data_IF_096424088029
#
_entry.id   IF_096424088029
#
_cell.length_a   1.000
_cell.length_b   1.000
_cell.length_c   1.000
_cell.angle_alpha   90.00
_cell.angle_beta   90.00
_cell.angle_gamma   90.00
#
_symmetry.space_group_name_H-M   'P 1'
#
loop_
_entity.id
_entity.type
_entity.pdbx_description
1 polymer ?
#
# COMPACT_ATOMS: atom_id res chain seq x y z
N UNK A 1 62.78 -0.63 -33.90
CA UNK A 1 61.46 -2.06 -32.88
C UNK A 1 61.76 -3.23 -34.00
N UNK A 2 62.45 -3.95 -33.69
CA UNK A 2 62.66 -5.35 -34.50
C UNK A 2 61.31 -6.00 -34.79
N UNK A 3 61.48 -6.58 -36.42
CA UNK A 3 60.29 -6.62 -36.77
C UNK A 3 59.83 -7.80 -35.85
N UNK A 4 60.36 -9.05 -35.55
CA UNK A 4 60.00 -9.86 -34.39
C UNK A 4 58.71 -9.60 -33.32
N UNK A 5 59.24 -8.60 -32.76
CA UNK A 5 58.19 -8.25 -31.62
C UNK A 5 57.02 -7.22 -32.53
N UNK A 6 56.83 -7.22 -33.80
CA UNK A 6 55.70 -6.95 -33.90
C UNK A 6 54.68 -7.72 -34.31
N UNK A 7 55.65 -8.75 -34.71
CA UNK A 7 54.78 -10.27 -34.91
C UNK A 7 53.94 -10.82 -33.44
N UNK A 8 55.00 -10.88 -32.41
CA UNK A 8 54.02 -11.59 -31.38
C UNK A 8 53.51 -10.58 -30.73
N UNK A 9 53.35 -9.20 -31.09
CA UNK A 9 52.44 -8.54 -30.53
C UNK A 9 50.55 -8.40 -31.30
N UNK A 10 50.89 -8.67 -32.73
CA UNK A 10 50.22 -9.07 -33.78
C UNK A 10 49.41 -10.51 -33.38
N UNK A 11 50.57 -11.17 -32.82
CA UNK A 11 49.56 -12.99 -32.57
C UNK A 11 48.82 -12.73 -31.19
N UNK A 12 49.29 -11.77 -30.14
CA UNK A 12 48.41 -11.49 -28.67
C UNK A 12 47.15 -11.19 -28.98
N UNK A 13 47.42 -9.75 -30.01
CA UNK A 13 46.30 -9.01 -30.10
C UNK A 13 45.11 -9.66 -30.72
N UNK A 14 45.33 -10.46 -31.84
CA UNK A 14 44.42 -11.45 -32.56
C UNK A 14 43.76 -12.13 -31.52
N UNK A 15 44.64 -13.13 -30.38
CA UNK A 15 44.60 -14.22 -29.76
C UNK A 15 43.23 -13.51 -28.56
N UNK A 16 43.68 -12.41 -28.50
CA UNK A 16 42.92 -11.60 -26.90
C UNK A 16 41.71 -11.44 -27.62
N UNK A 17 41.22 -11.16 -28.74
CA UNK A 17 40.19 -10.61 -29.76
C UNK A 17 39.10 -12.22 -29.68
N UNK A 18 39.88 -13.08 -30.45
CA UNK A 18 39.42 -14.30 -30.17
C UNK A 18 38.94 -15.12 -28.78
N UNK A 19 39.62 -14.89 -28.25
CA UNK A 19 39.31 -15.40 -26.45
C UNK A 19 37.97 -14.26 -25.99
N UNK A 20 37.85 -13.00 -26.36
CA UNK A 20 36.55 -12.14 -25.90
C UNK A 20 35.55 -12.41 -26.65
N UNK A 21 35.71 -12.66 -28.19
CA UNK A 21 34.79 -13.09 -29.20
C UNK A 21 33.72 -14.32 -28.35
N UNK A 22 35.08 -15.06 -28.24
CA UNK A 22 34.52 -16.80 -27.33
C UNK A 22 33.14 -16.20 -26.06
N UNK A 23 34.17 -15.39 -25.37
CA UNK A 23 33.27 -15.14 -24.43
C UNK A 23 32.13 -14.72 -24.33
N UNK A 24 31.57 -13.10 -25.30
CA UNK A 24 31.19 -12.82 -25.48
C UNK A 24 29.79 -13.53 -26.33
N UNK A 25 30.09 -14.54 -27.03
CA UNK A 25 29.20 -15.76 -27.54
C UNK A 25 28.72 -16.38 -26.44
N UNK A 26 29.49 -17.34 -25.44
CA UNK A 26 29.52 -17.86 -24.41
C UNK A 26 28.07 -17.54 -23.34
N UNK A 27 28.26 -16.17 -22.92
CA UNK A 27 27.64 -14.82 -22.72
C UNK A 27 26.14 -14.94 -23.17
N UNK A 28 26.40 -14.84 -24.58
CA UNK A 28 24.50 -14.94 -25.55
C UNK A 28 24.08 -15.99 -25.42
N UNK A 29 24.60 -17.05 -25.49
CA UNK A 29 24.07 -18.41 -25.33
C UNK A 29 23.55 -18.48 -23.90
N UNK A 30 24.23 -18.59 -22.27
CA UNK A 30 23.52 -18.51 -21.41
C UNK A 30 22.04 -17.21 -20.87
N UNK A 31 22.42 -16.23 -21.75
CA UNK A 31 21.13 -15.16 -21.75
C UNK A 31 20.20 -16.33 -23.22
N UNK A 32 20.23 -16.60 -23.90
CA UNK A 32 19.27 -17.04 -24.88
C UNK A 32 19.02 -18.31 -23.81
N UNK A 33 19.44 -19.02 -23.28
CA UNK A 33 18.70 -20.47 -22.37
C UNK A 33 18.29 -19.76 -21.31
N UNK A 34 18.39 -18.70 -20.35
CA UNK A 34 17.46 -18.14 -19.73
C UNK A 34 16.28 -17.41 -19.79
N UNK A 35 16.02 -17.19 -21.38
CA UNK A 35 15.16 -16.48 -21.93
C UNK A 35 14.54 -17.24 -22.36
N UNK A 36 15.01 -18.62 -23.36
CA UNK A 36 13.78 -19.61 -22.89
C UNK A 36 13.15 -20.40 -21.94
N UNK A 37 13.79 -20.08 -21.10
CA UNK A 37 13.40 -20.62 -19.56
C UNK A 37 12.37 -19.94 -18.84
N UNK A 38 12.67 -18.33 -18.87
CA UNK A 38 11.46 -17.47 -18.53
C UNK A 38 10.36 -17.00 -19.15
N UNK A 39 10.47 -17.61 -20.79
CA UNK A 39 9.16 -17.42 -22.00
C UNK A 39 8.72 -18.47 -22.26
N UNK A 40 9.15 -19.60 -21.93
CA UNK A 40 7.96 -20.58 -22.47
C UNK A 40 7.84 -21.58 -21.29
N UNK A 41 7.53 -21.24 -20.12
CA UNK A 41 7.11 -22.47 -19.21
C UNK A 41 5.81 -23.89 -19.73
N UNK A 42 5.71 -23.62 -20.86
CA UNK A 42 4.73 -24.52 -21.74
C UNK A 42 5.69 -25.52 -22.78
N UNK A 43 6.87 -25.52 -22.69
CA UNK A 43 7.46 -26.50 -23.58
C UNK A 43 6.80 -27.87 -23.76
N UNK A 44 6.33 -28.48 -23.22
CA UNK A 44 5.27 -29.96 -23.56
C UNK A 44 4.46 -29.89 -24.43
N UNK A 45 3.31 -28.52 -24.92
CA UNK A 45 2.40 -28.46 -25.69
C UNK A 45 2.77 -27.79 -27.07
N UNK A 46 3.36 -28.36 -27.77
CA UNK A 46 3.08 -28.04 -29.37
C UNK A 46 3.16 -26.72 -29.96
N UNK A 47 3.26 -25.43 -29.57
CA UNK A 47 2.73 -24.73 -29.92
C UNK A 47 4.25 -23.94 -30.41
N UNK A 48 3.67 -23.04 -31.63
CA UNK A 48 5.34 -22.33 -32.70
C UNK A 48 5.00 -21.52 -32.07
N UNK A 49 6.83 -22.07 -32.15
CA UNK A 49 7.63 -20.35 -31.46
C UNK A 49 7.58 -18.76 -31.47
N UNK A 50 6.72 -18.47 -32.38
CA UNK A 50 6.57 -17.39 -33.04
C UNK A 50 5.37 -16.49 -32.27
N UNK A 51 4.99 -16.73 -31.67
CA UNK A 51 3.41 -16.21 -30.85
C UNK A 51 4.16 -15.83 -29.68
N UNK A 52 5.15 -16.44 -28.60
CA UNK A 52 5.68 -15.91 -27.46
C UNK A 52 5.89 -14.34 -27.81
N UNK A 53 7.07 -14.25 -29.02
CA UNK A 53 7.79 -13.12 -29.20
C UNK A 53 7.13 -11.52 -29.57
N UNK A 54 5.07 -12.02 -29.32
CA UNK A 54 4.90 -10.50 -29.31
C UNK A 54 4.31 -10.21 -27.94
N UNK A 55 4.76 -10.63 -26.81
CA UNK A 55 4.69 -10.23 -25.56
C UNK A 55 5.91 -9.81 -24.89
N UNK A 56 5.80 -8.29 -24.97
CA UNK A 56 7.07 -7.41 -24.55
C UNK A 56 7.99 -7.56 -23.63
N UNK A 57 9.49 -8.19 -23.82
CA UNK A 57 10.33 -8.85 -22.91
C UNK A 57 10.55 -7.56 -21.51
N UNK A 58 9.77 -7.82 -20.34
CA UNK A 58 9.74 -6.57 -19.40
C UNK A 58 9.85 -7.86 -18.14
N UNK A 59 10.31 -6.98 -17.25
CA UNK A 59 10.58 -7.31 -15.88
C UNK A 59 9.06 -8.32 -15.62
N UNK A 60 7.81 -7.68 -15.32
CA UNK A 60 6.25 -7.99 -15.22
C UNK A 60 6.01 -8.02 -16.55
N UNK A 61 4.93 -8.82 -16.71
CA UNK A 61 4.06 -8.09 -17.92
C UNK A 61 3.51 -7.14 -17.85
N UNK A 62 3.09 -6.23 -18.58
CA UNK A 62 2.94 -4.67 -19.22
C UNK A 62 1.23 -4.52 -18.60
N UNK A 63 0.55 -5.80 -18.23
CA UNK A 63 -0.67 -5.37 -17.34
C UNK A 63 -0.62 -5.11 -16.12
N UNK A 64 0.45 -5.05 -15.63
CA UNK A 64 1.63 -5.36 -14.16
C UNK A 64 1.95 -4.04 -14.21
N UNK A 65 2.72 -3.30 -14.56
CA UNK A 65 3.86 -3.04 -15.35
C UNK A 65 4.12 -2.06 -16.41
N UNK A 66 4.77 -0.87 -16.57
CA UNK A 66 4.72 0.20 -17.61
C UNK A 66 6.36 -0.74 -17.95
N UNK A 67 6.42 0.08 -18.90
CA UNK A 67 7.64 -0.65 -19.88
C UNK A 67 8.73 -0.21 -19.17
N UNK A 68 8.71 0.64 -18.30
CA UNK A 68 10.16 0.89 -17.27
C UNK A 68 10.25 0.37 -15.86
N UNK A 69 9.62 -0.82 -15.80
CA UNK A 69 9.17 -1.55 -14.97
C UNK A 69 8.61 -0.64 -13.58
N UNK A 70 8.45 0.35 -13.61
CA UNK A 70 7.41 0.83 -12.72
C UNK A 70 6.05 0.02 -12.80
N UNK A 71 5.48 -0.11 -11.45
CA UNK A 71 4.04 -0.77 -11.53
C UNK A 71 3.14 0.05 -12.03
N UNK A 72 2.33 -0.24 -12.78
CA UNK A 72 0.65 0.15 -12.84
C UNK A 72 -0.15 0.33 -12.08
N UNK A 73 -0.13 1.61 -11.22
CA UNK A 73 -1.28 2.16 -10.65
C UNK A 73 -2.55 2.53 -11.02
N UNK A 74 -3.51 1.96 -10.83
CA UNK A 74 -4.85 2.25 -11.41
C UNK A 74 -5.41 2.55 -9.53
N UNK A 75 -6.10 3.70 -9.67
CA UNK A 75 -6.62 4.22 -8.40
C UNK A 75 -7.68 3.37 -7.74
N UNK A 76 -7.66 3.23 -6.76
CA UNK A 76 -9.14 2.30 -6.09
C UNK A 76 -10.11 2.58 -6.24
N UNK A 77 -10.43 3.97 -6.48
CA UNK A 77 -12.02 4.53 -6.86
C UNK A 77 -11.75 4.13 -7.98
N UNK A 78 -10.67 4.21 -9.16
CA UNK A 78 -11.41 4.28 -10.63
C UNK A 78 -11.42 2.71 -10.95
N UNK A 79 -10.92 1.83 -10.12
CA UNK A 79 -11.18 0.01 -10.17
C UNK A 79 -12.74 0.12 -9.33
N UNK A 80 -13.25 0.58 -8.32
CA UNK A 80 -14.47 0.34 -7.73
C UNK A 80 -15.42 1.25 -8.76
N UNK A 81 -15.21 2.40 -9.27
CA UNK A 81 -16.42 3.05 -10.16
C UNK A 81 -16.62 1.68 -11.44
N UNK A 82 -15.24 1.47 -11.90
CA UNK A 82 -15.63 0.26 -12.88
C UNK A 82 -16.32 -0.85 -12.67
N UNK A 83 -16.23 -1.57 -11.79
CA UNK A 83 -16.55 -2.77 -10.91
C UNK A 83 -18.17 -2.15 -10.73
N UNK A 84 -18.48 -1.46 -10.08
CA UNK A 84 -19.90 -0.49 -9.89
C UNK A 84 -20.45 -0.72 -11.62
N UNK A 85 -19.75 0.03 -12.26
CA UNK A 85 -20.59 -0.09 -13.76
C UNK A 85 -20.93 -1.79 -14.23
N UNK A 86 -20.00 -2.29 -14.20
CA UNK A 86 -20.36 -3.89 -14.80
C UNK A 86 -21.59 -4.59 -13.89
N UNK A 87 -22.00 -3.68 -12.56
CA UNK A 87 -23.08 -4.22 -11.49
C UNK A 87 -24.51 -4.03 -12.12
N UNK A 88 -25.06 -5.39 -13.00
CA UNK A 88 -26.21 -4.84 -13.59
C UNK A 88 -27.12 -5.43 -12.57
N UNK A 89 -27.27 -6.06 -11.24
CA UNK A 89 -28.39 -6.33 -10.16
C UNK A 89 -28.28 -4.87 -9.52
N UNK A 90 -29.28 -5.02 -9.04
CA UNK A 90 -29.95 -3.85 -7.99
C UNK A 90 -29.80 -4.29 -6.67
N UNK A 91 -28.52 -4.22 -6.17
CA UNK A 91 -28.50 -4.62 -4.77
C UNK A 91 -29.41 -4.38 -3.46
N UNK A 92 -30.49 -5.08 -3.47
CA UNK A 92 -31.37 -5.25 -2.23
C UNK A 92 -30.62 -5.39 -1.14
N UNK A 93 -29.90 -3.91 -0.27
CA UNK A 93 -29.04 -4.55 1.03
C UNK A 93 -30.17 -5.71 1.69
N UNK A 94 -29.53 -6.85 2.53
CA UNK A 94 -30.41 -7.80 2.87
C UNK A 94 -30.66 -6.97 4.32
N UNK A 95 -31.97 -7.12 4.90
CA UNK A 95 -32.36 -6.83 6.19
C UNK A 95 -31.37 -7.18 7.11
N UNK A 96 -30.93 -6.20 7.77
CA UNK A 96 -29.96 -6.26 9.21
C UNK A 96 -30.27 -7.24 9.82
N UNK A 97 -29.78 -8.33 10.48
CA UNK A 97 -30.22 -9.36 11.25
C UNK A 97 -30.22 -8.09 12.93
N UNK A 98 -31.85 -8.61 13.56
CA UNK A 98 -31.65 -7.50 14.67
C UNK A 98 -30.33 -8.00 15.77
N UNK A 99 -29.78 -8.90 15.51
CA UNK A 99 -28.64 -9.22 16.38
C UNK A 99 -27.12 -8.58 15.63
N UNK A 100 -26.76 -8.01 14.94
CA UNK A 100 -25.31 -7.51 14.96
C UNK A 100 -24.32 -6.92 15.52
N UNK A 101 -23.31 -7.12 15.22
CA UNK A 101 -22.05 -6.01 15.34
C UNK A 101 -21.44 -5.23 13.97
N UNK A 102 -21.34 -3.87 14.40
CA UNK A 102 -21.29 -3.22 13.29
C UNK A 102 -19.86 -2.71 13.90
N UNK A 103 -18.81 -3.31 12.75
CA UNK A 103 -17.30 -2.40 12.74
C UNK A 103 -17.05 -1.66 12.02
N UNK A 104 -16.02 -0.32 11.97
CA UNK A 104 -16.07 0.64 11.59
C UNK A 104 -14.31 0.31 11.10
N UNK A 105 -13.82 0.68 10.12
CA UNK A 105 -12.61 1.57 10.09
C UNK A 105 -12.10 3.09 11.05
N UNK A 106 -12.06 2.69 11.82
CA UNK A 106 -11.40 3.97 12.93
C UNK A 106 -10.34 4.40 12.13
N UNK A 107 -9.43 4.05 11.13
CA UNK A 107 -8.45 5.05 10.28
C UNK A 107 -9.60 5.92 9.15
N UNK A 108 -10.20 5.21 8.80
CA UNK A 108 -11.30 5.83 7.55
C UNK A 108 -12.03 7.33 8.38
N UNK A 109 -12.83 6.74 9.51
CA UNK A 109 -13.27 7.68 10.35
C UNK A 109 -12.58 8.74 10.72
N UNK A 110 -11.34 9.04 11.73
CA UNK A 110 -10.24 9.35 12.10
C UNK A 110 -10.43 10.53 10.87
N UNK A 111 -9.94 10.23 9.56
CA UNK A 111 -9.76 11.34 8.05
C UNK A 111 -11.14 11.83 8.52
N UNK A 112 -12.05 11.59 7.86
CA UNK A 112 -13.44 11.84 7.64
C UNK A 112 -13.84 13.05 8.83
N UNK A 113 -13.40 12.60 9.77
CA UNK A 113 -13.74 13.76 11.49
C UNK A 113 -12.65 14.99 11.15
N UNK A 114 -11.07 14.68 11.11
CA UNK A 114 -10.20 14.99 11.38
C UNK A 114 -10.04 16.00 9.71
N UNK A 115 -10.27 15.66 8.77
CA UNK A 115 -10.17 16.60 7.76
C UNK A 115 -10.97 17.48 7.46
N UNK A 116 -12.64 17.55 8.16
CA UNK A 116 -13.26 18.28 8.20
C UNK A 116 -13.48 19.29 9.20
N UNK A 117 -12.59 19.15 9.87
CA UNK A 117 -12.44 20.58 11.20
C UNK A 117 -10.92 20.81 10.78
N UNK A 118 -10.81 22.63 10.92
CA UNK A 118 -9.92 23.25 10.91
C UNK A 118 -9.29 23.45 12.26
N UNK A 119 -10.07 22.45 13.07
CA UNK A 119 -9.92 22.93 14.90
C UNK A 119 -8.19 22.24 14.85
N UNK A 120 -7.81 23.10 16.06
CA UNK A 120 -6.26 23.15 16.75
C UNK A 120 -6.56 22.04 17.84
N UNK A 121 -8.22 21.70 17.88
CA UNK A 121 -8.09 21.00 19.51
C UNK A 121 -8.70 19.28 18.94
N UNK A 122 -7.80 18.92 18.43
CA UNK A 122 -8.03 17.50 17.69
C UNK A 122 -7.97 16.92 18.90
N UNK A 123 -7.59 16.82 20.11
CA UNK A 123 -7.70 15.88 21.35
C UNK A 123 -8.82 15.67 21.71
N UNK A 124 -9.75 17.10 22.19
CA UNK A 124 -11.29 17.49 22.51
C UNK A 124 -12.30 16.59 21.35
N UNK A 125 -11.58 16.75 20.06
CA UNK A 125 -13.33 16.76 19.13
C UNK A 125 -12.83 15.00 18.89
N UNK A 126 -11.82 14.85 18.39
CA UNK A 126 -12.05 13.52 17.97
C UNK A 126 -12.82 12.13 18.72
N UNK A 127 -12.74 12.73 20.15
CA UNK A 127 -13.45 11.17 20.86
C UNK A 127 -14.95 11.61 20.82
N UNK A 128 -15.24 12.66 21.13
CA UNK A 128 -16.53 13.46 20.57
C UNK A 128 -17.29 12.81 19.54
N UNK A 129 -16.64 13.19 18.57
CA UNK A 129 -17.17 13.65 16.93
C UNK A 129 -17.28 11.61 16.47
N UNK A 130 -16.18 11.03 17.10
CA UNK A 130 -16.13 9.28 16.50
C UNK A 130 -17.03 8.70 17.16
N UNK A 131 -17.41 8.88 18.83
CA UNK A 131 -18.59 8.31 19.37
C UNK A 131 -20.36 8.79 19.04
N UNK A 132 -20.11 10.12 18.14
CA UNK A 132 -21.06 10.24 17.96
C UNK A 132 -21.80 9.88 16.29
N UNK A 133 -20.39 9.74 15.64
CA UNK A 133 -21.05 9.14 14.00
C UNK A 133 -20.85 7.75 14.70
N UNK A 134 -20.41 6.88 15.08
CA UNK A 134 -20.51 5.31 15.77
C UNK A 134 -21.89 5.04 16.30
N UNK A 135 -22.66 5.87 17.10
CA UNK A 135 -23.57 5.93 17.52
C UNK A 135 -24.89 7.00 17.44
N UNK A 136 -24.69 7.06 15.87
CA UNK A 136 -25.75 7.93 15.04
C UNK A 136 -27.08 7.16 14.51
N UNK A 137 -26.35 6.18 14.40
CA UNK A 137 -27.06 5.06 13.40
C UNK A 137 -28.33 4.25 13.71
N UNK A 138 -28.89 2.85 13.65
CA UNK A 138 -29.23 1.88 14.41
C UNK A 138 -28.73 1.39 15.41
N UNK A 139 -28.81 0.36 16.47
CA UNK A 139 -28.58 0.32 17.66
C UNK A 139 -28.12 -1.20 17.43
N UNK A 140 -27.14 -1.47 17.14
CA UNK A 140 -26.27 -3.24 17.07
C UNK A 140 -26.38 -3.36 18.33
N UNK A 141 -25.97 -4.77 18.58
CA UNK A 141 -25.97 -5.61 19.77
C UNK A 141 -24.17 -5.27 20.34
N UNK A 142 -23.66 -4.66 19.37
CA UNK A 142 -21.79 -4.29 19.67
C UNK A 142 -21.52 -3.45 18.31
N UNK A 143 -20.62 -2.41 18.94
CA UNK A 143 -19.74 -1.82 18.40
C UNK A 143 -18.02 -2.12 18.46
N UNK A 144 -17.55 -2.41 16.63
CA UNK A 144 -15.88 -2.50 16.65
C UNK A 144 -15.26 -1.18 16.44
N UNK A 145 -14.66 0.00 16.96
CA UNK A 145 -14.08 0.42 16.52
C UNK A 145 -12.61 -0.16 16.24
N UNK A 146 -12.21 -0.32 14.92
CA UNK A 146 -10.96 -0.89 14.18
C UNK A 146 -9.90 0.18 14.04
N UNK A 147 -8.64 0.62 14.90
CA UNK A 147 -7.64 1.50 14.86
C UNK A 147 -6.36 0.74 14.28
N UNK A 148 -5.72 1.33 13.46
CA UNK A 148 -5.11 0.36 12.96
C UNK A 148 -2.98 0.78 14.27
N UNK A 149 -2.63 -0.14 14.13
CA UNK A 149 -1.44 -0.12 14.80
C UNK A 149 -0.28 -0.27 13.23
N UNK A 150 0.47 0.75 13.51
CA UNK A 150 1.69 0.45 12.59
C UNK A 150 2.94 0.27 13.29
N UNK A 151 3.25 -1.67 12.70
CA UNK A 151 4.59 -2.27 13.15
C UNK A 151 5.39 -1.95 12.12
N UNK A 152 6.79 -1.68 12.91
CA UNK A 152 8.30 -1.34 11.84
C UNK A 152 7.95 -2.43 10.56
N UNK A 153 8.90 -1.87 9.96
CA UNK A 153 9.25 -3.37 8.74
C UNK A 153 7.93 -4.21 7.81
N UNK A 154 6.52 -3.50 8.30
CA UNK A 154 5.49 -4.36 7.48
C UNK A 154 5.42 -3.29 6.01
N UNK A 155 4.69 -4.66 5.01
CA UNK A 155 4.16 -3.67 4.06
C UNK A 155 3.48 -2.24 3.94
N UNK A 156 2.97 -2.45 5.18
CA UNK A 156 1.86 -1.14 5.27
C UNK A 156 3.02 0.16 5.91
N UNK A 157 4.26 0.00 6.83
CA UNK A 157 5.01 0.81 6.73
C UNK A 157 5.85 1.66 5.56
N UNK A 158 6.32 0.50 4.81
CA UNK A 158 7.03 0.44 3.43
C UNK A 158 6.29 1.18 2.52
N UNK A 159 4.83 1.38 2.51
CA UNK A 159 3.69 1.91 1.33
C UNK A 159 3.88 3.25 2.25
N UNK A 160 3.38 3.35 3.34
CA UNK A 160 3.66 4.61 3.66
C UNK A 160 4.43 5.81 3.59
N UNK A 161 6.07 5.32 3.67
CA UNK A 161 6.87 5.73 3.35
C UNK A 161 7.22 6.54 1.88
N UNK A 162 6.90 5.66 1.37
CA UNK A 162 6.51 5.44 -0.24
C UNK A 162 5.51 6.86 -0.47
N UNK A 163 4.37 7.26 0.35
CA UNK A 163 3.41 8.14 0.28
C UNK A 163 4.15 9.06 1.03
N UNK A 164 5.22 9.50 1.01
CA UNK A 164 5.73 10.84 1.69
C UNK A 164 5.45 10.95 2.77
N UNK A 165 5.34 10.12 4.01
CA UNK A 165 4.53 9.26 5.58
C UNK A 165 5.71 10.28 6.55
N UNK A 166 5.57 11.19 7.29
CA UNK A 166 6.81 11.87 8.07
C UNK A 166 6.31 10.81 9.60
N UNK A 167 7.45 10.55 10.39
CA UNK A 167 7.33 10.02 12.02
C UNK A 167 7.94 10.61 13.13
N UNK A 168 7.40 11.89 12.64
CA UNK A 168 8.34 12.78 13.49
C UNK A 168 7.58 12.79 15.23
N UNK A 169 8.05 12.46 16.64
CA UNK A 169 7.85 12.25 17.53
C UNK A 169 6.61 13.20 18.16
N UNK A 170 5.79 12.48 18.26
CA UNK A 170 4.52 13.12 19.14
C UNK A 170 3.70 12.60 20.10
N UNK A 171 3.64 13.37 21.45
CA UNK A 171 2.94 13.17 22.55
C UNK A 171 1.82 13.80 22.77
N UNK A 172 0.42 13.22 22.47
CA UNK A 172 -1.06 13.91 23.21
C UNK A 172 -1.27 14.03 24.75
N UNK A 173 -1.10 15.06 25.30
CA UNK A 173 -0.96 15.48 26.93
C UNK A 173 -2.56 15.85 27.45
N UNK A 174 -3.48 15.76 26.81
CA UNK A 174 -4.58 15.89 27.19
C UNK A 174 -5.77 16.61 26.10
N UNK A 175 -6.94 16.54 26.66
CA UNK A 175 -7.93 17.29 25.80
C UNK A 175 -7.60 19.21 25.55
N UNK A 176 -7.23 19.75 26.52
CA UNK A 176 -6.84 20.49 26.25
C UNK A 176 -5.85 21.25 25.32
N UNK A 177 -4.78 20.03 24.86
CA UNK A 177 -4.30 20.61 23.62
C UNK A 177 -4.72 21.27 22.57
N UNK A 178 -3.89 22.32 22.11
CA UNK A 178 -3.78 23.16 21.11
C UNK A 178 -2.82 22.69 20.05
N UNK A 179 -3.07 22.35 18.94
CA UNK A 179 -2.28 21.84 17.93
C UNK A 179 -1.82 22.53 16.92
N UNK A 180 -0.63 22.46 16.58
CA UNK A 180 -0.47 23.85 15.22
C UNK A 180 -0.25 23.40 14.39
N UNK A 181 -0.53 22.45 14.08
CA UNK A 181 -0.50 21.81 12.30
C UNK A 181 -2.12 21.04 12.64
N UNK A 182 -2.89 21.24 11.13
CA UNK A 182 -4.37 20.46 10.96
C UNK A 182 -4.06 19.20 11.09
N UNK A 183 -5.36 18.95 11.70
CA UNK A 183 -5.64 17.07 11.70
C UNK A 183 -5.43 16.46 10.33
N UNK A 184 -5.61 17.08 9.46
CA UNK A 184 -5.41 16.37 7.57
C UNK A 184 -3.43 16.17 8.12
N UNK A 185 -2.76 17.16 8.25
CA UNK A 185 -0.97 17.09 8.56
C UNK A 185 -0.72 15.93 9.23
N UNK A 186 -1.51 16.13 11.04
CA UNK A 186 -1.34 14.82 11.88
C UNK A 186 -1.71 13.57 11.23
N UNK A 187 -2.36 13.48 10.71
CA UNK A 187 -2.93 12.12 9.80
C UNK A 187 -1.93 11.88 9.10
N UNK A 188 -1.26 12.31 8.52
CA UNK A 188 0.65 11.92 8.00
C UNK A 188 1.08 11.51 8.83
N UNK A 189 1.31 11.26 9.93
CA UNK A 189 2.32 10.84 11.19
C UNK A 189 1.75 9.86 11.82
N UNK A 190 2.50 8.58 11.64
CA UNK A 190 2.11 7.46 12.30
C UNK A 190 2.11 7.44 13.47
N UNK A 191 2.97 8.23 14.33
CA UNK A 191 3.48 8.11 15.90
C UNK A 191 2.06 8.91 16.37
N UNK A 192 2.08 9.74 15.51
CA UNK A 192 0.91 10.94 15.93
C UNK A 192 -0.56 9.63 16.10
N UNK A 193 -1.30 8.64 15.05
CA UNK A 193 -1.90 8.09 15.12
C UNK A 193 -2.12 6.76 16.18
N UNK A 194 -0.57 6.69 16.26
CA UNK A 194 -0.38 5.60 17.08
C UNK A 194 -0.99 6.12 19.15
N UNK A 195 -0.46 7.09 18.90
CA UNK A 195 -0.85 8.23 20.43
C UNK A 195 -1.98 8.45 20.15
N UNK A 196 -2.54 8.87 19.14
CA UNK A 196 -4.17 9.65 19.00
C UNK A 196 -5.09 7.94 19.75
N UNK A 197 -4.95 7.03 19.24
CA UNK A 197 -5.14 5.84 19.13
C UNK A 197 -5.23 5.59 21.02
N UNK A 198 -3.90 5.38 21.26
CA UNK A 198 -3.89 5.18 23.14
C UNK A 198 -4.49 6.23 23.65
N UNK A 199 -4.35 7.36 23.33
CA UNK A 199 -5.25 8.73 23.92
C UNK A 199 -6.90 8.22 24.21
N UNK A 200 -7.38 7.78 22.72
CA UNK A 200 -9.12 7.77 22.46
C UNK A 200 -9.05 6.63 23.73
N UNK A 201 -8.51 5.11 23.49
CA UNK A 201 -8.94 3.95 24.35
C UNK A 201 -8.43 4.65 25.75
N UNK A 202 -8.19 5.45 26.52
CA UNK A 202 -7.95 5.72 27.74
C UNK A 202 -8.93 6.80 27.91
N UNK A 203 -9.32 7.75 27.43
CA UNK A 203 -10.10 8.87 27.56
C UNK A 203 -11.58 8.67 27.29
N UNK A 204 -11.93 7.47 26.55
CA UNK A 204 -13.57 6.75 26.50
C UNK A 204 -13.80 5.97 27.78
N UNK A 205 -13.00 5.57 28.82
CA UNK A 205 -13.02 4.92 30.16
C UNK A 205 -13.49 5.77 31.14
N UNK A 206 -13.39 7.22 30.83
CA UNK A 206 -14.00 7.81 31.80
C UNK A 206 -15.34 8.52 31.75
N UNK A 207 -15.79 9.15 32.95
CA UNK A 207 -17.11 8.84 33.37
C UNK A 207 -18.01 9.64 32.50
N UNK A 208 -17.03 10.58 32.08
CA UNK A 208 -17.99 11.89 31.19
C UNK A 208 -18.28 11.37 29.70
N UNK A 209 -18.03 10.32 29.50
CA UNK A 209 -18.12 9.06 28.26
C UNK A 209 -19.22 8.22 28.39
N UNK A 210 -19.51 8.06 30.17
CA UNK A 210 -20.45 6.80 29.98
C UNK A 210 -21.81 6.93 29.65
N UNK A 211 -22.50 8.19 29.69
CA UNK A 211 -23.65 8.37 28.89
C UNK A 211 -23.74 8.35 27.73
N UNK A 212 -22.66 7.84 26.99
CA UNK A 212 -22.32 7.46 25.26
C UNK A 212 -22.47 6.44 25.09
N UNK A 213 -21.20 6.01 25.79
CA UNK A 213 -20.95 4.43 25.80
C UNK A 213 -22.60 3.29 26.57
N UNK A 214 -22.50 3.71 27.43
CA UNK A 214 -23.67 3.40 27.69
C UNK A 214 -25.15 2.82 27.18
N UNK A 215 -25.50 3.64 25.79
CA UNK A 215 -26.36 3.48 24.97
C UNK A 215 -25.60 2.13 24.21
N UNK A 216 -24.52 1.50 24.11
CA UNK A 216 -24.09 0.36 23.55
C UNK A 216 -24.47 -0.72 24.25
N UNK A 217 -24.69 -0.65 25.50
CA UNK A 217 -24.46 -1.88 26.63
C UNK A 217 -26.24 -2.47 26.57
N UNK A 218 -27.07 -1.53 26.18
CA UNK A 218 -28.44 -2.05 26.42
C UNK A 218 -29.22 -2.65 25.14
#
# INVERSE_FOLDING_TARGET
MAPELREILNKAVTQCRQSRIKKDNNQLDALRDKIDEFVNPFLDEGTSTMEGAVFPITKYPLSLAHSDGTLVKSDKSTLLRNLESLQSETITEPEVPSNYVCSYDGGLLLHSVLTQTNTNSVAYYAPVALLTVVCSGKKPNEVHLCLDKYIENSIKDSERKLRGAMDSVYVITGLKQTMRQSGKTLLGNGIFKNELSKFLLDEWKRDHYWNIVRIIRR
#
